data_IF_990386454904
#
_entry.id   IF_990386454904
#
_cell.length_a   1.000
_cell.length_b   1.000
_cell.length_c   1.000
_cell.angle_alpha   90.00
_cell.angle_beta   90.00
_cell.angle_gamma   90.00
#
_symmetry.space_group_name_H-M   'P 1'
#
loop_
_entity.id
_entity.type
_entity.pdbx_description
1 polymer ?
#
# COMPACT_ATOMS: atom_id res chain seq x y z
N UNK A 1 11.62 34.57 27.82
CA UNK A 1 11.93 33.47 26.94
C UNK A 1 10.49 32.28 26.07
N UNK A 2 10.52 32.95 24.58
CA UNK A 2 9.66 33.16 24.10
C UNK A 2 9.19 31.26 23.57
N UNK A 3 8.31 30.97 24.80
CA UNK A 3 7.61 29.25 24.59
C UNK A 3 6.62 28.72 23.69
N UNK A 4 6.44 29.87 23.32
CA UNK A 4 5.11 29.52 21.91
C UNK A 4 5.40 29.24 20.67
N UNK A 5 6.52 29.39 20.49
CA UNK A 5 7.69 28.87 19.31
C UNK A 5 7.92 27.96 19.20
N UNK A 6 8.15 26.98 20.46
CA UNK A 6 8.96 25.80 20.85
C UNK A 6 7.77 24.65 20.90
N UNK A 7 6.29 25.30 21.03
CA UNK A 7 5.39 24.31 21.23
C UNK A 7 4.88 24.50 20.03
N UNK A 8 5.01 25.51 19.04
CA UNK A 8 4.11 25.19 17.51
C UNK A 8 5.66 24.11 16.86
N UNK A 9 6.45 24.36 16.79
CA UNK A 9 7.22 23.23 16.50
C UNK A 9 7.38 22.22 16.94
N UNK A 10 7.11 21.56 17.91
CA UNK A 10 6.61 20.17 18.76
C UNK A 10 5.48 19.69 18.42
N UNK A 11 4.42 20.44 18.14
CA UNK A 11 2.83 19.82 17.72
C UNK A 11 3.56 19.67 16.16
N UNK A 12 3.97 20.37 15.32
CA UNK A 12 4.05 20.02 14.13
C UNK A 12 5.18 19.19 13.88
N UNK A 13 5.53 18.45 14.44
CA UNK A 13 7.09 17.37 14.56
C UNK A 13 6.15 16.27 14.91
N UNK A 14 4.90 16.53 16.41
CA UNK A 14 4.20 15.08 16.56
C UNK A 14 3.29 14.66 15.27
N UNK A 15 2.71 16.01 15.00
CA UNK A 15 1.85 15.74 13.85
C UNK A 15 2.49 14.95 12.91
N UNK A 16 3.20 15.69 12.05
CA UNK A 16 4.09 14.71 10.62
C UNK A 16 4.94 13.11 11.09
N UNK A 17 5.10 12.95 12.55
CA UNK A 17 5.30 11.46 12.74
C UNK A 17 4.15 10.85 13.03
N UNK A 18 2.95 11.39 13.33
CA UNK A 18 1.74 10.50 13.49
C UNK A 18 1.12 9.90 12.01
N UNK A 19 1.37 11.41 11.11
CA UNK A 19 1.18 10.85 9.66
C UNK A 19 1.93 10.12 9.01
N UNK A 20 3.56 10.02 9.19
CA UNK A 20 4.35 8.98 8.86
C UNK A 20 3.97 7.75 9.29
N UNK A 21 3.59 7.32 10.62
CA UNK A 21 3.38 6.21 11.14
C UNK A 21 1.93 5.58 10.41
N UNK A 22 1.06 6.56 9.95
CA UNK A 22 -0.59 6.10 9.12
C UNK A 22 0.20 5.95 7.97
N UNK A 23 0.73 6.45 7.10
CA UNK A 23 1.17 6.12 6.05
C UNK A 23 1.45 4.64 5.94
N UNK A 24 3.15 4.41 6.60
CA UNK A 24 3.46 3.53 6.65
C UNK A 24 2.58 2.12 6.81
N UNK A 25 1.57 2.24 8.40
CA UNK A 25 0.63 1.42 8.72
C UNK A 25 -0.37 1.36 7.36
N UNK A 26 -0.35 2.03 6.32
CA UNK A 26 -1.12 1.65 5.04
C UNK A 26 -0.49 1.19 3.98
N UNK A 27 0.72 1.17 4.18
CA UNK A 27 1.86 0.45 3.38
C UNK A 27 1.94 -0.92 3.56
N UNK A 28 2.10 -1.40 4.64
CA UNK A 28 1.86 -2.68 5.34
C UNK A 28 0.95 -3.16 4.98
N UNK A 29 -0.38 -2.17 5.51
CA UNK A 29 -1.70 -2.95 4.83
C UNK A 29 -1.93 -3.67 3.31
N UNK A 30 -1.78 -2.60 2.54
CA UNK A 30 -1.72 -2.77 0.94
C UNK A 30 -0.06 -3.28 0.51
N UNK A 31 0.57 -3.60 0.93
CA UNK A 31 1.53 -4.63 0.44
C UNK A 31 1.10 -6.15 1.08
N UNK A 32 0.41 -6.32 2.10
CA UNK A 32 -0.20 -7.98 2.77
C UNK A 32 -1.38 -8.30 1.54
N UNK A 33 -2.19 -6.90 1.57
CA UNK A 33 -3.34 -7.30 0.38
C UNK A 33 -2.99 -7.88 -0.98
N UNK A 34 -1.95 -7.24 -1.82
CA UNK A 34 -1.19 -7.38 -2.74
C UNK A 34 -0.76 -9.06 -2.72
N UNK A 35 0.40 -9.47 -1.87
CA UNK A 35 0.35 -11.13 -1.50
C UNK A 35 -1.17 -11.91 -1.52
N UNK A 36 -1.66 -11.64 -0.82
CA UNK A 36 -2.75 -12.19 -0.51
C UNK A 36 -3.44 -12.71 -1.92
N UNK A 37 -3.49 -11.62 -3.16
CA UNK A 37 -4.38 -11.51 -4.27
C UNK A 37 -3.26 -12.49 -5.17
N UNK A 38 -2.30 -12.24 -5.05
CA UNK A 38 -1.08 -12.85 -5.73
C UNK A 38 -1.17 -14.64 -5.34
N UNK A 39 -1.49 -14.39 -4.23
CA UNK A 39 -1.65 -15.74 -4.07
C UNK A 39 -2.63 -16.89 -4.44
N UNK A 40 -4.07 -15.79 -4.38
CA UNK A 40 -4.75 -16.22 -4.95
C UNK A 40 -5.10 -16.28 -6.65
N UNK A 41 -4.54 -15.50 -7.06
CA UNK A 41 -3.69 -16.13 -8.50
C UNK A 41 -3.35 -17.23 -8.86
N UNK A 42 -1.91 -17.41 -7.74
CA UNK A 42 -1.51 -18.55 -7.91
C UNK A 42 -2.46 -20.10 -7.94
N UNK A 43 -3.02 -19.60 -6.79
CA UNK A 43 -4.12 -20.58 -6.67
C UNK A 43 -5.11 -21.09 -7.61
N UNK A 44 -5.30 -20.07 -8.56
CA UNK A 44 -5.98 -20.15 -9.27
C UNK A 44 -5.24 -21.04 -10.46
N UNK A 45 -4.27 -20.41 -10.91
CA UNK A 45 -3.64 -21.24 -12.16
C UNK A 45 -3.50 -22.94 -11.95
N UNK A 46 -3.04 -22.94 -10.60
CA UNK A 46 -3.14 -24.43 -9.82
C UNK A 46 -3.80 -25.36 -10.39
N UNK A 47 -5.29 -24.81 -10.57
CA UNK A 47 -6.48 -25.78 -10.58
C UNK A 47 -6.66 -26.44 -12.46
N UNK A 48 -6.93 -27.14 -12.54
CA UNK A 48 -6.77 -28.27 -13.07
C UNK A 48 -8.44 -27.95 -13.87
N UNK A 49 -9.02 -27.20 -15.32
CA UNK A 49 -10.08 -27.37 -15.91
C UNK A 49 -10.77 -28.31 -15.91
N UNK A 50 -12.08 -28.93 -16.06
CA UNK A 50 -12.50 -30.05 -16.61
C UNK A 50 -13.67 -29.41 -17.84
N UNK A 51 -13.61 -28.37 -17.97
CA UNK A 51 -14.38 -27.80 -19.39
C UNK A 51 -13.87 -26.33 -19.62
N UNK A 52 -13.71 -26.09 -20.91
CA UNK A 52 -13.96 -24.75 -21.15
C UNK A 52 -14.49 -23.65 -20.57
N UNK A 53 -16.23 -23.63 -20.48
CA UNK A 53 -16.37 -22.78 -19.75
C UNK A 53 -15.69 -22.67 -18.26
N UNK A 54 -15.15 -23.69 -17.44
CA UNK A 54 -14.29 -23.18 -15.59
C UNK A 54 -13.23 -22.84 -16.31
N UNK A 55 -13.03 -22.96 -17.47
CA UNK A 55 -11.32 -22.94 -17.89
C UNK A 55 -11.69 -20.62 -18.35
N UNK A 56 -12.42 -20.65 -19.07
CA UNK A 56 -12.88 -19.11 -19.09
C UNK A 56 -13.23 -18.64 -18.30
N UNK A 57 -13.99 -19.13 -17.27
CA UNK A 57 -14.41 -18.08 -16.07
C UNK A 57 -12.79 -17.87 -14.77
N UNK A 58 -12.61 -19.28 -14.81
CA UNK A 58 -11.00 -19.12 -14.25
C UNK A 58 -10.30 -17.87 -14.61
N UNK A 59 -10.14 -17.92 -16.36
CA UNK A 59 -9.08 -16.88 -16.61
C UNK A 59 -9.92 -15.22 -16.50
N UNK A 60 -11.01 -15.01 -16.44
CA UNK A 60 -11.56 -14.05 -15.63
C UNK A 60 -11.41 -14.22 -14.34
N UNK A 61 -11.43 -14.65 -13.55
CA UNK A 61 -11.46 -14.48 -12.60
C UNK A 61 -9.50 -14.13 -12.40
N UNK A 62 -8.99 -14.28 -13.07
CA UNK A 62 -7.66 -13.84 -12.58
C UNK A 62 -6.92 -12.28 -13.05
N UNK A 63 -7.75 -12.74 -14.57
CA UNK A 63 -7.85 -11.02 -14.77
C UNK A 63 -7.97 -9.63 -13.62
N UNK A 64 -9.55 -10.20 -13.69
CA UNK A 64 -10.05 -9.29 -12.30
C UNK A 64 -9.06 -8.98 -11.48
N UNK A 65 -8.38 -9.63 -10.89
CA UNK A 65 -7.37 -9.86 -9.89
C UNK A 65 -6.17 -9.31 -10.23
N UNK A 66 -5.63 -9.54 -11.30
CA UNK A 66 -4.47 -9.05 -11.74
C UNK A 66 -4.64 -7.52 -11.87
N UNK A 67 -5.86 -7.04 -12.06
CA UNK A 67 -5.87 -5.84 -12.11
C UNK A 67 -6.10 -4.94 -10.33
N UNK A 68 -6.73 -5.64 -9.64
CA UNK A 68 -6.97 -5.58 -8.37
C UNK A 68 -5.25 -5.08 -7.82
N UNK A 69 -4.37 -6.11 -8.07
CA UNK A 69 -2.77 -5.79 -7.87
C UNK A 69 -2.59 -4.76 -8.59
N UNK A 70 -2.54 -4.26 -9.98
CA UNK A 70 -1.76 -3.50 -10.35
C UNK A 70 -2.43 -2.51 -9.89
N UNK A 71 -4.16 -2.04 -9.33
CA UNK A 71 -4.36 -0.72 -8.58
C UNK A 71 -3.98 -0.58 -7.62
N UNK A 72 -3.33 -1.86 -6.43
CA UNK A 72 -2.66 -1.61 -5.21
C UNK A 72 -1.44 -0.73 -5.35
N UNK A 73 -0.67 -1.72 -5.78
CA UNK A 73 0.57 -1.35 -6.93
C UNK A 73 0.74 0.32 -7.02
N UNK A 74 -0.06 0.73 -7.57
CA UNK A 74 -0.63 1.48 -8.34
C UNK A 74 -0.34 2.98 -6.62
N UNK A 75 -1.39 2.64 -5.67
CA UNK A 75 -1.81 3.10 -4.63
C UNK A 75 -0.19 3.25 -3.24
N UNK A 76 0.15 1.91 -3.65
CA UNK A 76 1.68 1.93 -2.88
C UNK A 76 2.75 2.68 -3.10
N UNK A 77 2.94 2.76 -4.27
CA UNK A 77 3.88 3.84 -5.17
C UNK A 77 2.89 5.35 -4.45
N UNK A 78 2.03 5.86 -4.64
CA UNK A 78 1.57 7.15 -4.18
C UNK A 78 1.70 7.23 -2.50
N UNK A 79 1.55 6.48 -1.82
CA UNK A 79 2.07 6.04 -0.79
C UNK A 79 2.92 5.97 -0.12
N UNK A 80 4.29 5.44 -1.03
CA UNK A 80 5.26 6.02 -0.54
C UNK A 80 6.04 6.85 -0.93
N UNK A 81 5.83 7.79 -2.07
CA UNK A 81 6.30 9.02 -1.97
C UNK A 81 5.68 9.68 -1.05
N UNK A 82 4.51 9.66 -0.66
CA UNK A 82 4.00 10.32 -0.04
C UNK A 82 5.00 10.17 1.64
N UNK A 83 5.18 8.72 2.03
CA UNK A 83 5.98 8.43 3.04
C UNK A 83 7.44 9.57 2.92
N UNK A 84 8.13 9.45 1.98
CA UNK A 84 8.99 9.72 1.41
C UNK A 84 9.19 11.49 1.71
N UNK A 85 8.10 12.00 1.16
CA UNK A 85 7.83 13.58 1.08
C UNK A 85 7.85 13.99 3.26
N UNK A 86 7.50 13.16 3.57
CA UNK A 86 7.27 13.11 5.20
C UNK A 86 8.00 12.96 5.83
N UNK A 87 8.96 12.16 5.40
CA UNK A 87 10.30 11.27 6.02
C UNK A 87 11.56 12.99 5.72
N UNK A 88 11.48 13.93 4.71
CA UNK A 88 12.31 14.18 4.74
C UNK A 88 11.53 15.50 5.26
N UNK A 89 10.38 16.29 5.25
CA UNK A 89 9.86 17.39 6.21
C UNK A 89 10.44 17.03 7.78
N UNK A 90 10.91 15.74 8.33
CA UNK A 90 11.52 15.48 9.61
C UNK A 90 13.10 14.95 9.64
N UNK A 91 13.29 15.48 8.87
CA UNK A 91 14.79 15.30 8.63
C UNK A 91 15.39 13.40 8.37
N UNK A 92 14.70 13.20 8.42
CA UNK A 92 14.88 11.13 8.24
C UNK A 92 15.04 10.52 6.90
N UNK A 93 15.03 11.51 6.03
CA UNK A 93 15.37 11.08 4.61
C UNK A 93 16.24 12.37 3.95
N UNK A 94 17.09 12.10 3.16
CA UNK A 94 17.92 12.88 1.87
C UNK A 94 16.99 13.28 1.41
#
# INVERSE_FOLDING_TARGET
MSTFSTNEADQRQRALNQALQGVQGSIVLYCAWAFDLEDEIRALRSKEQSTAKEFSEQQKAIAFKERQVNEIRSALNRLEVRAHAIARALGLAP
#
